data_IF_103217473568
#
_entry.id   IF_103217473568
#
_cell.length_a   1.000
_cell.length_b   1.000
_cell.length_c   1.000
_cell.angle_alpha   90.00
_cell.angle_beta   90.00
_cell.angle_gamma   90.00
#
_symmetry.space_group_name_H-M   'P 1'
#
loop_
_entity.id
_entity.type
_entity.pdbx_description
1 polymer ?
#
# COMPACT_ATOMS: atom_id res chain seq x y z
N UNK A 1 12.97 6.26 2.93
CA UNK A 1 12.41 7.39 2.55
C UNK A 1 13.05 8.18 3.33
N UNK A 2 12.64 9.76 3.40
CA UNK A 2 13.41 10.75 4.40
C UNK A 2 12.25 11.76 4.05
N UNK A 3 11.81 11.85 5.11
CA UNK A 3 11.52 13.21 5.51
C UNK A 3 11.85 14.56 5.41
N UNK A 4 11.09 15.34 4.56
CA UNK A 4 11.64 16.51 4.00
C UNK A 4 10.61 17.91 4.15
N UNK A 5 11.39 18.92 4.45
CA UNK A 5 10.49 20.59 4.52
C UNK A 5 11.00 21.41 3.79
N UNK A 6 12.01 21.37 2.99
CA UNK A 6 12.39 22.16 2.30
C UNK A 6 12.99 21.58 0.89
N UNK A 7 13.31 22.48 -0.68
CA UNK A 7 14.11 21.77 -1.58
C UNK A 7 15.17 21.45 -1.23
N UNK A 8 16.24 22.21 -0.20
CA UNK A 8 17.65 22.05 -0.07
C UNK A 8 17.55 20.46 0.51
N UNK A 9 16.58 20.16 1.82
CA UNK A 9 16.72 18.98 2.04
C UNK A 9 16.19 17.83 1.07
N UNK A 10 15.09 18.13 0.26
CA UNK A 10 14.94 17.07 -0.85
C UNK A 10 15.85 16.67 -1.58
N UNK A 11 16.79 17.80 -2.44
CA UNK A 11 17.67 17.37 -3.34
C UNK A 11 18.68 16.39 -2.30
N UNK A 12 19.09 16.98 -1.44
CA UNK A 12 19.99 16.14 -0.29
C UNK A 12 19.72 14.63 -0.33
N UNK A 13 18.02 14.37 0.08
CA UNK A 13 17.51 13.21 0.21
C UNK A 13 17.72 12.45 -1.64
N UNK A 14 17.41 12.88 -2.38
CA UNK A 14 17.27 12.54 -3.89
C UNK A 14 18.56 11.96 -4.53
N UNK A 15 19.84 12.98 -3.65
CA UNK A 15 21.56 12.61 -4.04
C UNK A 15 21.43 11.22 -3.23
N UNK A 16 21.35 11.01 -1.98
CA UNK A 16 21.51 9.39 -1.29
C UNK A 16 20.15 8.51 -1.47
N UNK A 17 19.35 8.37 -2.47
CA UNK A 17 18.52 7.67 -2.92
C UNK A 17 18.05 7.18 -4.24
N UNK A 18 19.07 8.07 -5.20
CA UNK A 18 18.84 8.29 -6.62
C UNK A 18 18.09 9.26 -7.38
N UNK A 19 18.37 9.36 -8.21
CA UNK A 19 16.86 9.75 -9.48
C UNK A 19 16.21 8.99 -10.42
N UNK A 20 14.85 8.91 -11.31
CA UNK A 20 14.38 9.79 -10.13
C UNK A 20 13.80 8.82 -8.75
N UNK A 21 13.05 10.12 -8.04
CA UNK A 21 12.83 9.72 -6.71
C UNK A 21 11.86 10.02 -6.56
N UNK A 22 10.48 9.62 -6.07
CA UNK A 22 8.84 9.84 -5.51
C UNK A 22 8.70 11.13 -4.52
N UNK A 23 8.42 11.82 -4.46
CA UNK A 23 7.83 12.59 -3.92
C UNK A 23 6.21 12.45 -3.14
N UNK A 24 6.22 12.38 -1.76
CA UNK A 24 4.83 11.76 -1.10
C UNK A 24 4.03 13.51 -0.27
N UNK A 25 3.27 13.39 -0.30
CA UNK A 25 2.47 13.80 1.18
C UNK A 25 2.57 13.03 1.86
N UNK A 26 2.64 13.48 3.18
CA UNK A 26 2.98 12.68 4.60
C UNK A 26 1.50 12.52 5.09
N UNK A 27 0.44 13.92 4.09
CA UNK A 27 -1.05 13.56 5.00
C UNK A 27 -1.72 14.07 4.15
N UNK A 28 -3.42 13.22 3.79
CA UNK A 28 -4.01 14.07 3.06
C UNK A 28 -3.87 13.59 1.87
N UNK A 29 -2.76 12.20 1.48
CA UNK A 29 -3.31 11.58 -0.06
C UNK A 29 -3.74 11.04 -0.02
N UNK A 30 -4.68 10.83 -1.29
CA UNK A 30 -5.74 9.59 -2.05
C UNK A 30 -5.67 9.48 -3.43
N UNK A 31 -5.77 8.66 -3.88
CA UNK A 31 -5.72 8.14 -5.51
C UNK A 31 -4.76 8.90 -6.06
N UNK A 32 -3.56 8.36 -5.52
CA UNK A 32 -1.99 9.02 -6.47
C UNK A 32 -2.33 10.48 -6.20
N UNK A 33 -2.86 11.43 -5.62
CA UNK A 33 -3.07 12.78 -5.56
C UNK A 33 -1.59 12.63 -4.55
N UNK A 34 -0.98 13.73 -4.37
CA UNK A 34 0.23 14.73 -3.88
C UNK A 34 1.28 13.35 -3.95
N UNK A 35 1.30 12.46 -4.79
CA UNK A 35 2.41 11.89 -5.43
C UNK A 35 2.89 12.92 -6.51
N UNK A 36 4.47 13.35 -6.24
CA UNK A 36 5.07 14.08 -7.36
C UNK A 36 6.19 13.16 -7.62
N UNK A 37 6.91 12.90 -8.81
CA UNK A 37 8.14 12.65 -9.59
C UNK A 37 9.21 13.31 -9.28
N UNK A 38 10.17 13.01 -9.22
CA UNK A 38 11.23 14.02 -9.29
C UNK A 38 12.90 13.58 -10.54
N UNK A 39 12.70 14.18 -11.05
CA UNK A 39 13.48 13.35 -12.03
C UNK A 39 15.12 14.20 -11.97
N UNK A 40 15.02 15.26 -11.38
CA UNK A 40 16.55 15.70 -11.21
C UNK A 40 16.13 16.89 -10.14
N UNK A 41 17.65 17.42 -9.67
CA UNK A 41 18.18 18.04 -9.11
C UNK A 41 17.04 19.40 -9.22
N UNK A 42 17.04 20.07 -10.16
CA UNK A 42 15.90 21.39 -10.95
C UNK A 42 14.26 20.94 -10.55
N UNK A 43 13.57 19.94 -9.97
CA UNK A 43 12.57 20.01 -10.06
C UNK A 43 12.02 20.24 -8.66
N UNK A 44 12.71 20.07 -7.90
CA UNK A 44 13.05 20.18 -6.33
C UNK A 44 11.68 21.03 -6.14
N UNK A 45 12.36 22.30 -6.18
CA UNK A 45 11.16 23.24 -5.58
C UNK A 45 9.79 23.39 -6.07
N UNK A 46 9.58 23.15 -7.58
CA UNK A 46 7.85 22.76 -8.09
C UNK A 46 7.66 21.18 -7.73
N UNK A 47 7.72 20.05 -7.16
CA UNK A 47 8.06 19.21 -6.78
C UNK A 47 7.16 19.35 -5.53
N UNK A 48 7.77 20.59 -4.48
CA UNK A 48 7.93 20.61 -2.99
C UNK A 48 6.35 21.38 -3.02
N UNK A 49 6.22 22.35 -4.01
CA UNK A 49 4.82 23.58 -4.61
C UNK A 49 3.77 22.85 -4.83
N UNK A 50 4.22 21.49 -5.22
CA UNK A 50 2.74 20.67 -5.99
C UNK A 50 2.17 19.79 -4.75
N UNK A 51 3.39 19.16 -3.67
CA UNK A 51 2.17 18.37 -2.42
C UNK A 51 2.28 19.58 -1.28
N UNK A 52 2.15 20.83 -1.89
CA UNK A 52 1.43 21.73 0.03
C UNK A 52 1.51 21.25 0.77
N UNK A 53 2.57 20.74 1.86
CA UNK A 53 2.28 20.41 2.73
C UNK A 53 3.91 19.29 3.16
N UNK A 54 3.51 18.85 4.68
CA UNK A 54 4.42 17.59 5.32
C UNK A 54 4.91 16.53 3.91
N UNK A 55 6.00 16.41 3.81
CA UNK A 55 6.34 15.35 2.49
C UNK A 55 7.34 14.57 2.53
N UNK A 56 7.67 13.27 2.34
CA UNK A 56 8.71 12.80 2.66
C UNK A 56 9.26 12.13 1.08
N UNK A 57 10.13 11.64 0.62
CA UNK A 57 10.61 11.10 -0.46
C UNK A 57 11.16 9.86 -0.15
N UNK A 58 11.03 8.82 -1.46
CA UNK A 58 11.34 7.46 -1.50
C UNK A 58 12.08 7.40 -2.88
N UNK A 59 12.88 6.17 -3.02
CA UNK A 59 13.64 5.73 -4.07
C UNK A 59 11.48 5.50 -4.73
N UNK A 60 12.35 5.76 -6.09
CA UNK A 60 11.62 5.56 -7.47
C UNK A 60 11.54 3.99 -7.69
N UNK A 61 10.32 3.36 -7.45
CA UNK A 61 10.42 1.52 -8.00
C UNK A 61 10.30 1.58 -9.59
N UNK A 62 11.29 0.64 -10.00
CA UNK A 62 11.05 0.51 -11.75
C UNK A 62 9.99 -0.69 -11.26
N UNK A 63 8.55 -0.84 -11.82
CA UNK A 63 7.75 -1.78 -11.31
C UNK A 63 7.15 -2.59 -12.58
N UNK A 64 7.15 -4.13 -12.83
CA UNK A 64 6.42 -4.35 -14.19
C UNK A 64 4.99 -4.53 -13.99
N UNK A 65 4.19 -4.40 -12.66
CA UNK A 65 2.93 -4.17 -12.43
C UNK A 65 2.67 -4.15 -11.26
N UNK A 66 1.38 -3.43 -10.78
CA UNK A 66 0.95 -2.97 -9.62
C UNK A 66 0.16 -4.34 -9.16
N UNK A 67 0.01 -4.90 -7.67
CA UNK A 67 -0.91 -5.99 -7.49
C UNK A 67 -1.35 -5.51 -6.32
N UNK A 68 -2.81 -6.29 -5.72
CA UNK A 68 -3.35 -5.96 -4.61
C UNK A 68 -3.56 -7.17 -3.75
N UNK A 69 -3.99 -7.16 -2.31
CA UNK A 69 -4.32 -8.27 -1.60
C UNK A 69 -5.31 -7.59 -0.83
N UNK A 70 -6.59 -7.66 -1.26
CA UNK A 70 -7.63 -7.86 0.01
C UNK A 70 -8.03 -8.91 1.18
N UNK A 71 -7.71 -8.09 1.70
CA UNK A 71 -7.59 -9.11 3.31
C UNK A 71 -8.71 -8.48 4.19
N UNK A 72 -9.35 -9.53 5.21
CA UNK A 72 -10.24 -9.21 6.43
C UNK A 72 -9.77 -9.47 7.31
N UNK A 73 -9.58 -9.05 8.49
CA UNK A 73 -9.40 -9.20 9.86
C UNK A 73 -10.52 -9.27 10.87
N UNK A 74 -10.74 -10.14 11.56
CA UNK A 74 -11.90 -10.81 12.38
C UNK A 74 -11.54 -10.99 13.56
N UNK A 75 -13.10 -11.32 14.87
CA UNK A 75 -12.51 -12.35 15.82
C UNK A 75 -12.91 -13.74 15.37
N UNK A 76 -12.57 -14.68 16.09
CA UNK A 76 -13.03 -16.05 15.75
C UNK A 76 -14.33 -15.84 16.57
N UNK A 77 -15.42 -16.88 16.37
CA UNK A 77 -16.41 -16.82 17.28
C UNK A 77 -16.67 -17.40 18.68
N UNK A 78 -15.29 -17.74 19.04
CA UNK A 78 -15.07 -18.38 20.29
C UNK A 78 -14.76 -16.81 21.40
N UNK A 79 -15.34 -15.76 21.24
CA UNK A 79 -15.15 -14.69 22.15
C UNK A 79 -16.73 -14.21 21.95
N UNK A 80 -17.34 -14.52 21.73
CA UNK A 80 -19.19 -14.47 21.79
C UNK A 80 -19.53 -15.43 22.92
N UNK A 81 -18.45 -16.05 23.86
CA UNK A 81 -19.19 -16.67 24.99
C UNK A 81 -19.71 -15.77 26.08
N UNK A 82 -20.81 -15.64 26.60
CA UNK A 82 -21.73 -14.19 27.50
C UNK A 82 -20.67 -14.86 28.83
N UNK A 83 -19.76 -14.31 29.10
CA UNK A 83 -19.43 -13.92 30.20
C UNK A 83 -19.16 -12.69 31.01
N UNK A 84 -19.77 -12.43 31.83
CA UNK A 84 -20.04 -11.04 32.76
C UNK A 84 -18.67 -11.16 33.60
N UNK A 85 -17.58 -11.01 32.93
CA UNK A 85 -16.30 -10.95 33.74
C UNK A 85 -15.72 -9.85 33.07
N UNK A 86 -14.89 -8.63 33.37
CA UNK A 86 -14.43 -7.62 32.82
C UNK A 86 -13.03 -8.20 32.13
N UNK A 87 -12.67 -9.47 31.89
CA UNK A 87 -11.63 -10.32 31.56
C UNK A 87 -11.45 -10.25 30.01
N UNK A 88 -11.81 -9.15 28.90
CA UNK A 88 -11.81 -9.44 27.67
C UNK A 88 -10.13 -10.14 27.18
N UNK A 89 -10.51 -11.50 27.84
CA UNK A 89 -9.49 -12.12 27.07
C UNK A 89 -9.82 -11.65 25.52
N UNK A 90 -8.43 -11.39 24.54
CA UNK A 90 -8.66 -11.29 23.04
C UNK A 90 -8.86 -12.81 22.42
N UNK A 91 -10.01 -13.01 21.77
CA UNK A 91 -9.95 -13.62 21.29
C UNK A 91 -9.30 -13.93 19.98
N UNK A 92 -8.67 -15.03 19.72
CA UNK A 92 -7.87 -15.26 18.36
C UNK A 92 -8.56 -14.49 17.58
N UNK A 93 -7.03 -13.83 16.47
CA UNK A 93 -8.09 -12.65 15.56
C UNK A 93 -7.88 -13.85 13.93
N UNK A 94 -8.78 -13.87 13.43
CA UNK A 94 -8.96 -14.78 12.19
C UNK A 94 -8.63 -13.71 11.09
N UNK A 95 -7.74 -13.76 9.93
CA UNK A 95 -7.55 -13.53 8.48
C UNK A 95 -7.75 -14.05 7.75
N UNK A 96 -8.40 -13.72 6.43
CA UNK A 96 -8.87 -14.62 5.14
C UNK A 96 -8.51 -13.30 4.12
N UNK A 97 -7.38 -13.90 3.30
CA UNK A 97 -7.29 -13.37 2.48
C UNK A 97 -7.73 -13.08 0.78
N UNK A 98 -8.26 -12.86 -0.16
CA UNK A 98 -9.10 -12.73 -1.72
C UNK A 98 -7.60 -13.78 -2.35
N UNK A 99 -7.92 -13.84 -3.42
CA UNK A 99 -6.67 -13.78 -4.77
C UNK A 99 -6.13 -12.48 -5.03
N UNK A 100 -5.02 -12.75 -5.11
CA UNK A 100 -3.95 -11.43 -5.66
C UNK A 100 -4.95 -11.06 -6.86
N UNK A 101 -5.06 -9.67 -6.66
CA UNK A 101 -5.60 -8.70 -8.36
C UNK A 101 -4.50 -7.95 -8.47
N UNK A 102 -4.65 -7.91 -9.99
CA UNK A 102 -3.50 -6.91 -10.67
C UNK A 102 -4.07 -5.72 -10.76
N UNK A 103 -3.54 -4.09 -10.62
CA UNK A 103 -4.15 -2.99 -10.86
C UNK A 103 -3.51 -2.54 -12.20
N UNK A 104 -4.74 -2.28 -12.82
CA UNK A 104 -4.08 -1.09 -14.07
C UNK A 104 -4.48 0.10 -13.89
N UNK A 105 -3.44 0.53 -13.70
CA UNK A 105 -3.47 2.86 -13.26
C UNK A 105 -3.39 3.15 -15.01
N UNK A 106 -4.05 3.90 -15.30
CA UNK A 106 -4.07 5.42 -15.91
C UNK A 106 -3.70 6.89 -15.65
N UNK A 107 -3.14 7.37 -15.46
CA UNK A 107 -3.15 9.08 -15.01
C UNK A 107 -3.44 8.60 -13.55
N UNK A 108 -2.47 8.44 -12.63
CA UNK A 108 -2.59 7.40 -11.30
C UNK A 108 -4.36 7.27 -10.71
N UNK A 109 -5.01 6.98 -11.79
CA UNK A 109 -6.23 5.89 -11.19
C UNK A 109 -6.89 4.90 -11.74
N UNK A 110 -6.76 4.03 -10.57
CA UNK A 110 -7.09 2.50 -10.72
C UNK A 110 -8.03 2.74 -11.95
N UNK A 111 -8.05 1.58 -12.82
CA UNK A 111 -9.02 1.61 -14.39
C UNK A 111 -9.66 0.24 -14.34
N UNK A 112 -8.60 -1.08 -14.17
CA UNK A 112 -8.98 -2.54 -14.16
C UNK A 112 -8.66 -3.21 -12.52
N UNK A 113 -9.12 -4.39 -12.20
CA UNK A 113 -7.98 -4.98 -11.62
C UNK A 113 -8.43 -6.14 -12.28
N UNK A 114 -7.63 -7.01 -12.15
CA UNK A 114 -7.47 -8.44 -12.93
C UNK A 114 -7.38 -9.18 -12.35
N UNK A 115 -8.43 -10.55 -11.80
CA UNK A 115 -8.34 -11.82 -10.92
C UNK A 115 -8.80 -13.01 -11.65
N UNK A 116 -7.49 -13.79 -11.46
CA UNK A 116 -6.65 -13.72 -11.04
C UNK A 116 -5.53 -13.13 -11.75
N UNK A 117 -4.69 -12.47 -10.98
CA UNK A 117 -3.32 -11.67 -11.59
C UNK A 117 -2.93 -12.23 -12.51
N UNK A 118 -1.59 -12.13 -13.45
CA UNK A 118 -0.67 -12.70 -14.48
C UNK A 118 0.51 -12.61 -13.65
N UNK A 119 0.26 -12.33 -12.74
CA UNK A 119 1.58 -12.78 -11.64
C UNK A 119 1.99 -14.38 -11.44
N UNK A 120 3.14 -14.27 -11.33
CA UNK A 120 4.33 -16.08 -10.97
C UNK A 120 3.54 -16.28 -9.88
N UNK A 121 2.95 -17.57 -9.32
CA UNK A 121 2.66 -18.69 -8.35
C UNK A 121 3.48 -17.35 -7.11
N UNK A 122 4.68 -17.79 -7.81
CA UNK A 122 5.70 -17.18 -6.18
C UNK A 122 5.60 -15.53 -5.36
N UNK A 123 5.43 -14.82 -6.65
CA UNK A 123 4.93 -13.28 -6.44
C UNK A 123 3.48 -13.33 -5.48
N UNK A 124 2.74 -13.98 -6.38
CA UNK A 124 1.18 -13.87 -5.39
C UNK A 124 1.42 -14.36 -3.99
N UNK A 125 1.99 -15.74 -3.91
CA UNK A 125 2.59 -16.21 -2.87
C UNK A 125 3.28 -15.50 -1.70
N UNK A 126 4.42 -14.88 -2.03
CA UNK A 126 4.97 -13.50 -1.49
C UNK A 126 3.48 -12.46 -1.04
N UNK A 127 3.08 -12.11 -2.03
CA UNK A 127 2.35 -10.90 -1.87
C UNK A 127 1.24 -11.12 -0.77
N UNK A 128 0.85 -12.68 -0.79
CA UNK A 128 -0.22 -13.04 0.56
C UNK A 128 0.69 -13.01 1.67
N UNK A 129 1.77 -13.27 1.80
CA UNK A 129 2.35 -13.77 2.96
C UNK A 129 2.79 -12.18 3.74
N UNK A 130 3.50 -11.23 2.77
CA UNK A 130 3.77 -9.58 3.22
C UNK A 130 2.33 -9.21 3.86
N UNK A 131 1.31 -9.13 2.95
CA UNK A 131 -0.02 -9.09 3.48
C UNK A 131 -0.46 -9.17 5.07
N UNK A 132 0.16 -10.63 5.31
CA UNK A 132 -0.25 -11.62 6.63
C UNK A 132 0.24 -10.71 7.61
N UNK A 133 2.13 -10.66 6.83
CA UNK A 133 2.78 -9.95 8.19
C UNK A 133 2.56 -8.27 8.26
N UNK A 134 1.74 -8.00 7.69
CA UNK A 134 1.72 -6.39 7.71
C UNK A 134 0.02 -6.56 9.13
N UNK A 135 -0.88 -7.47 8.35
CA UNK A 135 -2.23 -7.40 9.33
C UNK A 135 -1.71 -8.23 10.69
N UNK A 136 -0.70 -8.70 10.95
CA UNK A 136 -0.31 -9.19 12.49
C UNK A 136 0.43 -7.93 13.01
N UNK A 137 0.75 -6.97 12.55
CA UNK A 137 1.75 -5.68 13.35
C UNK A 137 0.34 -4.71 13.30
N UNK A 138 -0.75 -4.47 12.45
CA UNK A 138 -1.66 -3.49 12.57
C UNK A 138 -2.78 -3.62 13.38
N UNK A 139 -2.88 -2.97 14.36
CA UNK A 139 -4.53 -2.82 15.23
C UNK A 139 -5.28 -2.45 14.78
N UNK A 140 -6.84 -3.31 14.93
CA UNK A 140 -8.09 -3.13 14.52
C UNK A 140 -8.51 -4.15 13.54
N UNK A 141 -9.83 -4.18 13.41
CA UNK A 141 -10.57 -5.55 12.52
C UNK A 141 -11.57 -4.82 11.31
N UNK A 142 -11.01 -5.57 10.46
CA UNK A 142 -12.05 -5.00 9.27
C UNK A 142 -11.61 -5.44 7.90
N UNK A 143 -11.68 -4.74 6.93
CA UNK A 143 -11.36 -4.97 5.61
C UNK A 143 -9.74 -4.08 5.40
N UNK A 144 -9.02 -4.53 4.51
CA UNK A 144 -7.86 -4.18 4.29
C UNK A 144 -7.62 -4.15 2.79
N UNK A 145 -7.28 -2.91 2.19
CA UNK A 145 -6.55 -2.97 1.08
C UNK A 145 -5.01 -3.21 1.01
N UNK A 146 -4.45 -3.85 0.86
CA UNK A 146 -2.82 -3.80 0.26
C UNK A 146 -2.11 -3.60 -0.62
N UNK A 147 -1.46 -2.47 -1.20
CA UNK A 147 -1.13 -2.74 -2.02
C UNK A 147 0.88 -2.83 -2.89
N UNK A 148 1.08 -3.46 -3.45
CA UNK A 148 2.51 -3.76 -3.93
C UNK A 148 2.77 -3.20 -5.23
N UNK A 149 4.20 -3.13 -5.36
CA UNK A 149 4.60 -3.55 -6.54
C UNK A 149 5.44 -4.69 -6.74
N UNK A 150 5.65 -5.42 -8.22
CA UNK A 150 5.89 -6.41 -8.55
C UNK A 150 7.07 -6.11 -9.42
N UNK A 151 8.37 -5.93 -9.06
CA UNK A 151 9.95 -5.65 -9.85
C UNK A 151 9.39 -6.55 -10.65
N UNK A 152 10.72 -6.18 -12.10
CA UNK A 152 10.60 -6.87 -13.07
C UNK A 152 11.64 -8.14 -12.87
N UNK A 153 11.84 -8.80 -12.02
CA UNK A 153 12.72 -9.67 -11.35
C UNK A 153 11.57 -10.43 -10.13
N UNK A 154 10.96 -10.09 -10.16
CA UNK A 154 9.70 -10.78 -9.33
C UNK A 154 9.68 -10.95 -7.93
N UNK A 155 10.46 -9.69 -7.38
CA UNK A 155 10.12 -9.01 -5.44
C UNK A 155 8.90 -8.39 -5.42
N UNK A 156 8.41 -8.22 -4.56
CA UNK A 156 6.87 -7.71 -4.03
C UNK A 156 8.01 -6.71 -3.29
N UNK A 157 6.85 -5.40 -3.34
CA UNK A 157 7.26 -4.50 -2.64
C UNK A 157 6.09 -3.77 -2.29
N UNK A 158 5.81 -3.68 -0.73
CA UNK A 158 5.02 -2.76 -0.43
C UNK A 158 4.94 -1.13 -0.54
N UNK A 159 3.77 -0.98 -1.12
CA UNK A 159 3.44 0.58 -1.43
C UNK A 159 2.09 1.00 -0.31
N UNK A 160 1.16 0.24 -0.48
CA UNK A 160 -0.05 1.18 0.55
C UNK A 160 -0.73 0.84 1.13
N UNK A 161 -1.30 0.24 2.24
CA UNK A 161 -2.01 -0.04 3.29
C UNK A 161 -3.09 0.94 3.35
N UNK A 162 -4.27 0.10 2.74
CA UNK A 162 -5.57 1.33 3.07
C UNK A 162 -6.50 0.51 4.00
N UNK A 163 -6.73 0.67 5.60
CA UNK A 163 -7.63 0.23 6.70
C UNK A 163 -8.65 0.37 6.52
N UNK A 164 -9.50 -0.19 5.10
CA UNK A 164 -10.83 0.29 4.82
C UNK A 164 -11.02 -0.01 3.38
N UNK A 165 -12.52 -0.70 2.62
CA UNK A 165 -12.68 -1.00 1.53
C UNK A 165 -11.92 -0.05 0.60
N UNK A 166 -11.58 -1.20 -0.26
CA UNK A 166 -9.98 -0.13 -1.55
C UNK A 166 -11.06 -0.40 -2.39
N UNK A 167 -10.75 0.43 -3.80
CA UNK A 167 -11.05 0.46 -5.09
C UNK A 167 -10.52 -0.93 -5.52
N UNK A 168 -9.14 -1.16 -5.98
CA UNK A 168 -9.23 -2.87 -6.03
C UNK A 168 -9.60 -3.91 -5.55
N UNK A 169 -10.48 -3.77 -4.95
CA UNK A 169 -11.16 -4.93 -3.92
C UNK A 169 -12.80 -4.44 -4.38
N UNK A 170 -12.94 -3.92 -4.91
CA UNK A 170 -14.59 -3.73 -5.80
C UNK A 170 -15.15 -4.64 -6.24
N UNK A 171 -14.35 -5.33 -7.17
CA UNK A 171 -14.68 -7.22 -7.21
C UNK A 171 -15.16 -7.81 -6.19
N UNK A 172 -14.48 -8.33 -5.18
CA UNK A 172 -15.40 -9.48 -4.44
C UNK A 172 -16.46 -9.51 -4.19
N UNK A 173 -17.13 -8.34 -4.29
CA UNK A 173 -18.59 -7.61 -4.19
C UNK A 173 -19.63 -8.84 -4.70
N UNK A 174 -19.17 -9.56 -6.36
CA UNK A 174 -19.65 -9.79 -7.24
C UNK A 174 -19.01 -10.73 -7.58
N UNK A 175 -17.71 -10.70 -7.54
CA UNK A 175 -16.95 -11.71 -8.11
C UNK A 175 -16.19 -12.86 -7.49
N UNK A 176 -16.41 -13.13 -6.14
CA UNK A 176 -15.88 -14.06 -5.28
C UNK A 176 -16.69 -15.36 -4.78
#
# INVERSE_FOLDING_TARGET
>A
YRAVDSADELRAACEELGYPAMLKARMGGYDGRGNVPVESKADAEDALDAVAGPAMVESFVDYAREVSVIAVKGATDEATGETDDDSVESGETEVATFPVGENVHREEILRETIVPTRSSETAQERAQEVALDVLDVMDGRGVYGIEFFETRDGEIQLNEIAPRPHNSGHWTIEGA
#
